data_IF_193349055792
#
_entry.id   IF_193349055792
#
_cell.length_a   1.000
_cell.length_b   1.000
_cell.length_c   1.000
_cell.angle_alpha   90.00
_cell.angle_beta   90.00
_cell.angle_gamma   90.00
#
_symmetry.space_group_name_H-M   'P 1'
#
loop_
_entity.id
_entity.type
_entity.pdbx_description
1 polymer ?
#
# COMPACT_ATOMS: atom_id res chain seq x y z
N UNK A 1 -6.28 12.64 0.42
CA UNK A 1 -6.19 11.95 -1.03
C UNK A 1 -7.61 11.93 -1.26
N UNK A 2 -7.81 11.94 -2.43
CA UNK A 2 -9.41 11.68 -2.94
C UNK A 2 -9.32 9.78 -3.54
N UNK A 3 -10.63 9.21 -3.77
CA UNK A 3 -10.79 8.27 -4.25
C UNK A 3 -10.13 7.90 -5.50
N UNK A 4 -10.53 8.49 -6.43
CA UNK A 4 -9.88 8.73 -7.69
C UNK A 4 -8.54 8.76 -7.95
N UNK A 5 -7.51 9.95 -6.82
CA UNK A 5 -6.27 9.57 -7.11
C UNK A 5 -5.77 8.65 -6.52
N UNK A 6 -6.62 7.74 -5.19
CA UNK A 6 -5.88 6.62 -4.34
C UNK A 6 -6.45 5.73 -5.90
N UNK A 7 -7.22 5.67 -6.19
CA UNK A 7 -7.61 3.83 -7.35
C UNK A 7 -6.47 3.99 -8.23
N UNK A 8 -5.59 5.46 -9.29
CA UNK A 8 -4.67 5.37 -9.99
C UNK A 8 -3.36 5.15 -9.32
N UNK A 9 -3.09 5.30 -7.95
CA UNK A 9 -1.72 5.30 -7.16
C UNK A 9 -1.43 3.82 -6.81
N UNK A 10 -2.47 3.55 -6.11
CA UNK A 10 -3.15 1.97 -5.17
C UNK A 10 -3.79 0.90 -6.25
N UNK A 11 -3.19 0.71 -7.35
CA UNK A 11 -4.68 -0.42 -8.21
C UNK A 11 -4.56 -1.64 -7.72
N UNK A 12 -5.36 -2.22 -7.48
CA UNK A 12 -5.44 -3.81 -7.21
C UNK A 12 -4.69 -4.94 -7.68
N UNK A 13 -3.70 -5.64 -6.92
CA UNK A 13 -2.45 -6.36 -6.73
C UNK A 13 -0.93 -5.25 -6.78
N UNK A 14 -1.27 -3.93 -6.68
CA UNK A 14 -0.25 -3.04 -6.57
C UNK A 14 0.51 -3.78 -4.78
N UNK A 15 1.66 -4.00 -4.93
CA UNK A 15 2.53 -4.36 -3.88
C UNK A 15 2.72 -2.71 -2.68
N UNK A 16 2.24 -2.65 -1.33
CA UNK A 16 2.49 -1.30 -0.73
C UNK A 16 3.09 -2.19 0.74
N UNK A 17 4.32 -0.98 0.90
CA UNK A 17 4.80 -1.14 2.90
C UNK A 17 3.53 -0.12 3.01
N UNK A 18 3.58 -0.67 4.79
CA UNK A 18 2.82 -0.15 5.47
C UNK A 18 3.44 -0.47 6.73
N UNK A 19 3.42 0.71 7.94
CA UNK A 19 3.97 0.61 8.66
C UNK A 19 3.23 -0.02 10.12
N UNK A 20 3.15 -0.78 10.85
CA UNK A 20 2.64 -1.13 12.01
C UNK A 20 2.97 -0.14 13.43
N UNK A 21 3.99 0.39 13.12
CA UNK A 21 4.23 0.99 14.39
C UNK A 21 4.68 2.39 14.04
N UNK A 22 4.10 3.44 14.16
CA UNK A 22 4.45 4.84 13.60
C UNK A 22 5.72 5.44 13.66
N UNK A 23 6.46 5.02 14.24
CA UNK A 23 7.30 5.60 14.83
C UNK A 23 8.87 4.51 14.53
N UNK A 24 8.72 3.10 14.46
CA UNK A 24 9.85 2.30 13.89
C UNK A 24 9.99 1.97 12.20
N UNK A 25 10.35 2.65 11.57
CA UNK A 25 10.47 2.75 10.03
C UNK A 25 11.90 1.43 9.77
N UNK A 26 11.90 0.54 10.66
CA UNK A 26 12.89 -0.31 10.38
C UNK A 26 12.07 -1.31 10.45
N UNK A 27 11.10 -1.43 10.78
CA UNK A 27 9.86 -2.47 10.12
C UNK A 27 8.43 -2.15 9.43
N UNK A 28 8.64 -2.44 8.29
CA UNK A 28 7.38 -2.19 7.41
C UNK A 28 7.27 -3.83 7.05
N UNK A 29 5.47 -4.05 6.64
CA UNK A 29 5.30 -5.18 6.38
C UNK A 29 4.67 -4.43 4.77
N UNK A 30 4.95 -5.71 3.97
CA UNK A 30 4.75 -5.59 2.93
C UNK A 30 3.54 -6.07 2.58
N UNK A 31 2.21 -5.88 1.80
CA UNK A 31 1.05 -6.16 1.09
C UNK A 31 0.31 -6.21 0.24
N UNK A 32 -0.15 -6.65 -0.56
CA UNK A 32 -1.04 -6.20 -2.04
C UNK A 32 -2.41 -5.83 -1.78
N UNK A 33 -2.66 -4.73 -2.53
CA UNK A 33 -4.25 -4.21 -2.70
C UNK A 33 -4.83 -5.09 -3.01
N UNK A 34 -6.01 -4.91 -2.28
CA UNK A 34 -6.92 -6.20 -2.61
C UNK A 34 -8.55 -6.00 -3.15
N UNK A 35 -8.63 -4.47 -2.43
CA UNK A 35 -10.15 -3.61 -2.89
C UNK A 35 -10.00 -2.20 -4.25
N UNK A 36 -10.74 -1.95 -4.39
CA UNK A 36 -10.96 -0.43 -4.53
C UNK A 36 -11.14 0.19 -3.52
N UNK A 37 -10.41 1.56 -3.46
CA UNK A 37 -10.24 2.70 -1.92
C UNK A 37 -11.90 2.83 -2.10
N UNK A 38 -12.30 3.09 -0.71
CA UNK A 38 -13.64 3.47 -0.36
C UNK A 38 -13.37 4.69 0.58
N UNK A 39 -14.04 5.57 1.35
CA UNK A 39 -14.21 6.27 2.26
C UNK A 39 -14.90 5.44 3.52
N UNK A 40 -13.97 5.57 4.89
CA UNK A 40 -14.64 5.45 6.05
C UNK A 40 -14.13 6.50 7.11
N UNK A 41 -14.99 7.31 7.75
CA UNK A 41 -14.77 8.07 8.92
C UNK A 41 -13.91 9.10 8.44
N UNK A 42 -14.21 9.61 7.04
CA UNK A 42 -13.32 10.62 6.12
C UNK A 42 -12.07 10.63 6.12
N UNK A 43 -11.56 9.26 6.09
CA UNK A 43 -10.25 8.95 5.43
C UNK A 43 -10.58 7.92 3.80
N UNK A 44 -9.75 7.68 3.54
CA UNK A 44 -9.35 6.95 2.20
C UNK A 44 -9.11 6.09 2.28
N UNK A 45 -9.16 4.81 2.39
CA UNK A 45 -8.72 3.52 2.51
C UNK A 45 -9.12 2.55 1.36
N UNK A 46 -8.13 1.48 2.02
CA UNK A 46 -7.54 -0.03 0.67
C UNK A 46 -7.64 -1.68 1.59
N UNK A 47 -8.13 -1.99 0.87
CA UNK A 47 -7.55 -3.50 1.74
C UNK A 47 -6.55 -4.17 1.64
N UNK A 48 -5.30 -4.70 2.59
CA UNK A 48 -4.16 -4.94 2.16
C UNK A 48 -4.42 -6.84 2.45
N UNK A 49 -3.84 -7.62 1.44
CA UNK A 49 -3.62 -8.74 2.06
C UNK A 49 -2.92 -8.86 3.32
N UNK A 50 -3.24 -10.06 4.53
CA UNK A 50 -2.96 -10.24 5.52
C UNK A 50 -3.62 -9.30 6.87
N UNK A 51 -4.23 -8.38 5.88
CA UNK A 51 -5.05 -7.25 7.25
C UNK A 51 -6.63 -7.44 7.06
N UNK A 52 -7.03 -7.22 8.39
CA UNK A 52 -8.47 -6.96 8.22
C UNK A 52 -9.09 -5.91 8.44
N UNK A 53 -10.25 -5.19 7.57
CA UNK A 53 -10.42 -3.57 7.46
C UNK A 53 -9.78 -2.84 6.65
N UNK A 54 -9.78 -1.71 6.10
CA UNK A 54 -9.21 -0.99 5.41
C UNK A 54 -7.69 -0.14 6.10
N UNK A 55 -6.88 -0.14 5.54
CA UNK A 55 -5.51 1.09 5.88
C UNK A 55 -5.90 2.38 5.07
N UNK A 56 -6.03 3.50 5.73
CA UNK A 56 -5.55 4.76 4.91
C UNK A 56 -4.62 4.50 4.20
N UNK A 57 -4.71 5.69 3.27
CA UNK A 57 -3.88 5.63 1.48
C UNK A 57 -2.53 6.57 1.85
N UNK A 58 -3.10 7.29 3.42
CA UNK A 58 -1.93 8.12 3.77
C UNK A 58 -0.63 7.57 3.70
N UNK A 59 -0.93 6.32 4.87
CA UNK A 59 0.12 5.70 5.59
C UNK A 59 0.77 4.50 4.96
N UNK A 60 0.38 4.22 2.89
CA UNK A 60 0.91 3.46 2.30
C UNK A 60 1.97 3.97 1.79
N UNK A 61 3.28 3.17 1.02
CA UNK A 61 4.26 3.66 0.15
C UNK A 61 4.31 2.57 -0.83
N UNK A 62 4.38 2.61 -2.03
CA UNK A 62 4.54 1.91 -3.10
C UNK A 62 5.61 1.30 -3.24
N UNK A 63 5.88 -0.25 -2.97
CA UNK A 63 6.70 -1.54 -3.04
C UNK A 63 6.78 -1.83 -4.66
N UNK A 64 8.04 -1.17 -4.96
CA UNK A 64 8.87 -1.92 -6.11
C UNK A 64 10.17 -2.85 -5.68
N UNK A 65 9.44 -4.04 -6.02
CA UNK A 65 10.58 -4.92 -6.22
C UNK A 65 11.54 -4.53 -7.03
N UNK A 66 13.03 -4.29 -6.97
CA UNK A 66 13.79 -4.49 -7.85
C UNK A 66 14.08 -5.80 -8.63
N UNK A 67 13.54 -5.74 -9.29
CA UNK A 67 14.17 -7.53 -10.23
C UNK A 67 15.51 -6.65 -10.70
N UNK A 68 16.25 -7.88 -10.19
CA UNK A 68 17.72 -7.76 -10.03
C UNK A 68 18.08 -8.79 -10.72
N UNK A 69 17.59 -7.90 -12.25
CA UNK A 69 18.55 -8.50 -13.45
C UNK A 69 19.87 -7.53 -13.51
N UNK A 70 21.28 -8.45 -12.60
CA UNK A 70 22.43 -8.09 -13.05
C UNK A 70 22.76 -8.47 -14.25
N UNK A 71 22.85 -7.05 -15.13
CA UNK A 71 23.40 -7.05 -16.81
C UNK A 71 24.86 -7.13 -16.13
N UNK A 72 25.64 -8.90 -16.01
CA UNK A 72 27.00 -8.78 -16.07
C UNK A 72 27.17 -8.89 -17.53
N UNK A 73 27.90 -7.71 -18.14
CA UNK A 73 28.65 -8.00 -19.71
C UNK A 73 29.83 -8.73 -20.05
#
# INVERSE_FOLDING_TARGET
MDIQTAQKQFPIGQKVKYFPLLNVAEYFHVGEVRSEPWEVCGEVVVAITGKAGGLSVEHLEVFEEVDGKDNHS
#
